data_IF_942236917588
#
_entry.id   IF_942236917588
#
_cell.length_a   1.000
_cell.length_b   1.000
_cell.length_c   1.000
_cell.angle_alpha   90.00
_cell.angle_beta   90.00
_cell.angle_gamma   90.00
#
_symmetry.space_group_name_H-M   'P 1'
#
loop_
_entity.id
_entity.type
_entity.pdbx_description
1 polymer ?
#
# COMPACT_ATOMS: atom_id res chain seq x y z
N UNK A 1 11.64 8.92 -11.77
CA UNK A 1 12.15 8.30 -9.99
C UNK A 1 11.59 8.93 -8.70
N UNK A 2 11.26 9.89 -9.12
CA UNK A 2 10.06 10.08 -7.94
C UNK A 2 8.52 8.91 -7.32
N UNK A 3 8.16 8.61 -9.05
CA UNK A 3 6.93 8.17 -8.95
C UNK A 3 7.37 6.25 -7.90
N UNK A 4 8.52 6.09 -8.36
CA UNK A 4 8.81 4.60 -7.78
C UNK A 4 9.28 4.78 -6.51
N UNK A 5 9.99 5.87 -6.14
CA UNK A 5 10.42 5.90 -4.65
C UNK A 5 9.22 6.17 -3.71
N UNK A 6 8.38 7.16 -4.11
CA UNK A 6 7.19 7.50 -4.03
C UNK A 6 5.78 5.94 -3.73
N UNK A 7 5.93 5.23 -4.59
CA UNK A 7 5.13 4.22 -4.62
C UNK A 7 5.57 3.07 -3.52
N UNK A 8 7.40 2.64 -3.26
CA UNK A 8 7.97 2.31 -2.45
C UNK A 8 7.46 2.73 -1.12
N UNK A 9 7.68 4.01 -0.70
CA UNK A 9 7.25 4.69 0.60
C UNK A 9 5.79 4.07 1.14
N UNK A 10 4.76 4.25 0.39
CA UNK A 10 3.44 3.53 0.32
C UNK A 10 3.48 2.08 0.80
N UNK A 11 3.93 1.72 0.03
CA UNK A 11 3.96 0.16 0.46
C UNK A 11 4.44 -0.91 1.67
N UNK A 12 5.47 0.59 2.01
CA UNK A 12 6.42 0.63 3.48
C UNK A 12 5.41 1.17 4.29
N UNK A 13 4.61 2.22 4.60
CA UNK A 13 3.75 2.76 5.49
C UNK A 13 2.79 1.82 5.64
N UNK A 14 2.10 1.63 4.85
CA UNK A 14 0.98 0.34 4.15
C UNK A 14 1.29 -1.31 4.97
N UNK A 15 2.49 -1.58 4.97
CA UNK A 15 2.69 -2.69 5.59
C UNK A 15 3.00 -2.13 7.04
N UNK A 16 3.94 -1.26 7.80
CA UNK A 16 3.98 -1.24 8.69
C UNK A 16 2.78 -0.67 9.81
N UNK A 17 1.64 -0.42 8.88
CA UNK A 17 0.41 0.44 9.15
C UNK A 17 -0.82 -0.68 9.29
N UNK A 18 -1.08 -1.31 8.29
CA UNK A 18 -1.86 -2.06 8.03
C UNK A 18 -2.09 -3.61 7.86
N UNK A 19 -2.90 -4.47 8.42
CA UNK A 19 -2.69 -5.89 7.81
C UNK A 19 -2.94 -6.50 6.97
N UNK A 20 -2.26 -7.38 6.34
CA UNK A 20 -2.49 -7.70 4.92
C UNK A 20 -3.43 -8.15 4.20
N UNK A 21 -4.16 -8.56 4.95
CA UNK A 21 -5.58 -8.73 4.16
C UNK A 21 -6.67 -7.88 3.67
N UNK A 22 -5.91 -6.22 4.08
CA UNK A 22 -6.71 -4.61 3.63
C UNK A 22 -6.32 -4.26 2.94
N UNK A 23 -5.24 -4.86 2.15
CA UNK A 23 -4.41 -4.40 0.91
C UNK A 23 -5.38 -4.40 -0.34
N UNK A 24 -6.60 -4.76 -0.07
CA UNK A 24 -6.93 -4.70 -1.51
C UNK A 24 -7.92 -3.34 -2.31
N UNK A 25 -8.14 -2.74 -1.48
CA UNK A 25 -8.30 -1.53 -2.03
C UNK A 25 -8.48 -0.58 -0.80
N UNK A 26 -8.30 0.49 -1.18
CA UNK A 26 -8.09 1.90 0.31
C UNK A 26 -9.47 1.91 1.29
N UNK A 27 -10.44 1.86 0.08
CA UNK A 27 -11.66 1.36 1.14
C UNK A 27 -11.98 0.24 2.43
N UNK A 28 -11.07 -0.52 1.67
CA UNK A 28 -11.10 -1.79 2.85
C UNK A 28 -10.41 -1.79 4.31
N UNK A 29 -9.55 -0.52 3.90
CA UNK A 29 -8.15 -0.42 4.74
C UNK A 29 -9.01 1.08 6.19
N UNK A 30 -8.91 0.37 7.69
CA UNK A 30 -9.92 1.01 8.58
C UNK A 30 -9.13 2.63 8.31
N UNK A 31 -10.12 3.26 8.83
CA UNK A 31 -9.76 4.70 9.16
C UNK A 31 -8.65 5.49 10.52
N UNK A 32 -8.14 4.50 11.24
CA UNK A 32 -7.62 4.55 11.92
C UNK A 32 -5.87 4.39 11.16
N UNK A 33 -5.60 3.23 10.54
CA UNK A 33 -4.57 2.56 9.56
C UNK A 33 -4.48 3.59 8.43
N UNK A 34 -5.82 4.18 7.51
CA UNK A 34 -5.49 5.44 6.84
C UNK A 34 -4.75 6.46 7.23
N UNK A 35 -4.94 7.09 8.59
CA UNK A 35 -4.58 7.87 8.68
C UNK A 35 -2.87 7.62 8.96
N UNK A 36 -3.14 6.64 10.24
CA UNK A 36 -1.50 6.63 10.54
C UNK A 36 -0.63 6.48 8.75
N UNK A 37 -0.83 6.02 8.06
CA UNK A 37 -0.36 5.76 6.44
C UNK A 37 -0.31 6.70 6.16
N UNK A 38 -1.22 8.09 6.20
CA UNK A 38 -1.18 9.85 6.20
C UNK A 38 -0.20 10.59 6.85
N UNK A 39 -0.03 10.21 8.29
CA UNK A 39 0.81 10.52 9.31
C UNK A 39 2.30 10.32 8.67
N UNK A 40 2.90 9.06 7.98
CA UNK A 40 3.99 8.68 8.05
C UNK A 40 4.12 9.58 6.27
N UNK A 41 3.32 9.11 5.83
CA UNK A 41 4.09 9.81 4.21
C UNK A 41 4.01 11.20 4.78
N UNK A 42 3.38 12.13 5.16
CA UNK A 42 3.20 13.27 5.31
C UNK A 42 4.64 13.51 5.73
N UNK A 43 5.43 12.56 6.88
CA UNK A 43 6.42 13.19 7.54
C UNK A 43 7.72 13.11 6.73
N UNK A 44 7.05 11.72 5.55
CA UNK A 44 8.50 11.58 4.54
C UNK A 44 8.44 12.61 3.50
N UNK A 45 7.16 13.11 2.86
CA UNK A 45 7.10 13.86 1.46
C UNK A 45 6.53 14.88 1.93
N UNK A 46 7.02 15.83 1.77
CA UNK A 46 5.97 17.60 1.39
C UNK A 46 5.43 17.89 -0.01
N UNK A 47 4.06 17.05 0.55
CA UNK A 47 3.19 17.12 -0.20
C UNK A 47 2.25 18.25 -0.92
N UNK A 48 2.51 19.63 -0.24
CA UNK A 48 1.78 20.56 -0.62
C UNK A 48 1.77 21.06 -2.13
N UNK A 49 2.73 20.19 -2.90
CA UNK A 49 2.50 20.65 -4.15
C UNK A 49 1.80 19.53 -4.84
N UNK A 50 1.31 18.59 -4.91
CA UNK A 50 1.00 17.16 -5.31
C UNK A 50 -0.25 17.58 -5.82
N UNK A 51 -1.47 17.23 -6.65
CA UNK A 51 -2.62 16.97 -6.81
C UNK A 51 -3.21 16.04 -5.49
N UNK A 52 -3.99 16.00 -4.72
CA UNK A 52 -4.85 15.46 -3.96
C UNK A 52 -5.36 14.14 -5.02
N UNK A 53 -5.56 13.93 -5.98
CA UNK A 53 -6.09 13.21 -6.84
C UNK A 53 -5.06 12.31 -7.25
N UNK A 54 -3.81 12.83 -7.62
CA UNK A 54 -2.95 12.02 -8.11
C UNK A 54 -2.13 11.57 -7.05
N UNK A 55 -2.24 11.90 -6.00
CA UNK A 55 -2.11 11.09 -4.83
C UNK A 55 -2.89 9.69 -4.21
N UNK A 56 -4.31 10.38 -4.24
CA UNK A 56 -5.25 8.71 -4.09
C UNK A 56 -4.69 7.64 -5.07
N UNK A 57 -4.71 8.52 -6.28
CA UNK A 57 -4.48 7.45 -7.83
C UNK A 57 -3.25 6.36 -6.68
N UNK A 58 -2.30 7.09 -6.57
CA UNK A 58 -0.89 6.49 -6.79
C UNK A 58 -1.10 5.82 -5.50
N UNK A 59 -1.76 5.87 -4.28
CA UNK A 59 -2.18 5.17 -3.26
C UNK A 59 -3.08 3.91 -3.77
N UNK A 60 -4.30 3.56 -4.78
CA UNK A 60 -4.44 3.20 -5.16
C UNK A 60 -3.67 2.24 -6.37
N UNK A 61 -2.87 2.12 -7.02
CA UNK A 61 -2.20 1.72 -7.85
C UNK A 61 -0.94 0.72 -6.88
N UNK A 62 -0.15 1.54 -5.88
CA UNK A 62 0.23 0.84 -4.76
C UNK A 62 -0.47 -0.16 -3.83
N UNK A 63 -1.67 -0.10 -3.38
CA UNK A 63 -2.12 -0.85 -2.91
C UNK A 63 -2.45 -2.30 -4.38
N UNK A 64 -3.01 -1.94 -5.16
CA UNK A 64 -3.27 -3.46 -6.02
C UNK A 64 -1.82 -3.67 -6.31
N UNK A 65 -0.57 -3.04 -6.76
CA UNK A 65 0.56 -3.61 -6.76
C UNK A 65 1.14 -4.38 -5.42
N UNK A 66 0.60 -3.77 -4.49
CA UNK A 66 0.92 -5.07 -2.85
C UNK A 66 0.30 -5.66 -3.52
N UNK A 67 -1.20 -5.95 -2.77
CA UNK A 67 -1.90 -7.26 -2.99
C UNK A 67 -1.58 -7.80 -4.26
N UNK A 68 -1.23 -8.12 -5.47
CA UNK A 68 -1.00 -8.67 -6.26
C UNK A 68 -0.06 -9.52 -6.24
N UNK A 69 1.03 -9.06 -5.89
CA UNK A 69 2.11 -9.15 -5.09
C UNK A 69 1.74 -10.18 -3.71
N UNK A 70 1.55 -10.04 -3.07
CA UNK A 70 1.11 -10.77 -1.80
C UNK A 70 0.49 -12.10 -2.03
N UNK A 71 -0.41 -11.83 -3.05
CA UNK A 71 -1.66 -12.75 -3.33
C UNK A 71 -0.43 -13.95 -4.66
N UNK A 72 0.30 -13.46 -5.17
CA UNK A 72 1.34 -14.14 -6.05
C UNK A 72 2.15 -15.24 -5.10
N UNK A 73 3.32 -14.61 -4.15
CA UNK A 73 3.68 -15.23 -2.95
C UNK A 73 2.80 -15.98 -2.16
N UNK A 74 1.57 -16.05 -1.65
CA UNK A 74 0.39 -16.75 -1.11
C UNK A 74 0.29 -17.68 -1.69
N UNK A 75 0.15 -17.71 -2.94
CA UNK A 75 -0.61 -18.28 -4.24
C UNK A 75 1.19 -19.65 -4.32
N UNK A 76 2.13 -19.07 -4.40
CA UNK A 76 3.43 -19.84 -4.69
C UNK A 76 3.74 -20.38 -3.31
N UNK A 77 3.58 -20.16 -2.28
CA UNK A 77 3.81 -20.81 -0.95
C UNK A 77 2.84 -21.57 -0.25
N UNK A 78 2.00 -22.15 -1.24
CA UNK A 78 0.72 -23.14 -0.73
C UNK A 78 1.62 -24.35 -0.67
N UNK A 79 1.55 -25.25 0.27
CA UNK A 79 1.83 -26.37 0.32
C UNK A 79 1.44 -27.04 -0.54
N UNK A 80 2.08 -27.95 -1.85
CA UNK A 80 0.94 -28.36 -2.67
C UNK A 80 0.68 -29.71 -2.20
N UNK A 81 -0.59 -30.13 -2.93
CA UNK A 81 -1.16 -31.37 -1.79
C UNK A 81 -0.36 -32.06 -1.92
N UNK A 82 -0.34 -32.66 -0.51
CA UNK A 82 0.11 -33.75 0.08
C UNK A 82 -0.07 -34.69 -0.58
N UNK A 83 0.87 -35.39 -1.16
CA UNK A 83 0.17 -36.86 -1.38
C UNK A 83 -0.62 -37.62 -0.40
#
# INVERSE_FOLDING_TARGET
>A
MQHFQFAYAIAVAMGNNCPTVMWRSWKDVSENAKKAVMDELLCKYTLDDEPKELLMKLMEDALEGGYNRWRYDVFQNRPGPSK
#
